data_IF_425590798201
#
_entry.id   IF_425590798201
#
_cell.length_a   1.000
_cell.length_b   1.000
_cell.length_c   1.000
_cell.angle_alpha   90.00
_cell.angle_beta   90.00
_cell.angle_gamma   90.00
#
_symmetry.space_group_name_H-M   'P 1'
#
loop_
_entity.id
_entity.type
_entity.pdbx_description
1 polymer ?
#
# COMPACT_ATOMS: atom_id res chain seq x y z
N UNK A 1 25.70 -44.91 -38.77
CA UNK A 1 25.28 -44.23 -40.70
C UNK A 1 25.03 -43.12 -40.68
N UNK A 2 26.17 -41.84 -40.95
CA UNK A 2 26.69 -41.21 -41.51
C UNK A 2 26.03 -40.90 -42.74
N UNK A 3 25.41 -38.99 -43.00
CA UNK A 3 26.67 -38.42 -43.19
C UNK A 3 26.23 -36.63 -42.74
N UNK A 4 26.85 -35.76 -42.41
CA UNK A 4 27.82 -34.39 -42.29
C UNK A 4 26.54 -33.00 -42.49
N UNK A 5 27.09 -32.28 -41.18
CA UNK A 5 27.12 -31.09 -41.23
C UNK A 5 26.56 -29.62 -42.52
N UNK A 6 26.03 -29.03 -42.17
CA UNK A 6 26.72 -27.14 -42.19
C UNK A 6 25.82 -26.64 -41.35
N UNK A 7 27.10 -25.62 -40.55
CA UNK A 7 26.79 -24.41 -39.67
C UNK A 7 25.77 -23.57 -40.37
N UNK A 8 25.34 -22.78 -39.80
CA UNK A 8 25.09 -21.04 -40.39
C UNK A 8 24.26 -20.53 -39.28
N UNK A 9 24.63 -19.02 -38.81
CA UNK A 9 24.31 -18.62 -37.93
C UNK A 9 22.92 -17.37 -38.66
N UNK A 10 22.96 -16.74 -37.78
CA UNK A 10 21.21 -15.94 -37.68
C UNK A 10 21.11 -14.81 -37.82
N UNK A 11 19.82 -14.77 -39.29
CA UNK A 11 19.44 -12.93 -40.09
C UNK A 11 18.82 -12.65 -38.98
N UNK A 12 19.42 -11.49 -38.57
CA UNK A 12 18.76 -10.36 -37.51
C UNK A 12 17.85 -10.13 -38.22
N UNK A 13 16.14 -9.77 -37.88
CA UNK A 13 15.16 -8.99 -38.67
C UNK A 13 15.29 -7.83 -37.86
N UNK A 14 15.06 -6.83 -38.55
CA UNK A 14 14.97 -5.20 -38.43
C UNK A 14 13.34 -5.20 -37.80
N UNK A 15 13.43 -4.70 -37.06
CA UNK A 15 11.72 -4.01 -37.09
C UNK A 15 11.79 -2.27 -37.34
N UNK A 16 10.98 -2.38 -38.73
CA UNK A 16 11.44 -1.03 -39.06
C UNK A 16 10.58 0.13 -37.85
N UNK A 17 11.29 1.02 -37.53
CA UNK A 17 10.12 1.95 -37.12
C UNK A 17 9.47 2.81 -38.03
N UNK A 18 7.94 2.94 -38.04
CA UNK A 18 7.59 4.46 -38.89
C UNK A 18 7.48 5.17 -38.01
N UNK A 19 8.40 6.21 -38.21
CA UNK A 19 8.10 7.36 -37.48
C UNK A 19 7.32 8.06 -38.60
N UNK A 20 6.30 8.66 -37.75
CA UNK A 20 5.28 9.58 -38.12
C UNK A 20 5.21 10.73 -37.75
N UNK A 21 5.50 11.85 -38.11
CA UNK A 21 6.10 12.99 -37.71
C UNK A 21 4.83 13.84 -37.88
N UNK A 22 3.32 14.23 -37.34
CA UNK A 22 2.72 14.71 -36.99
C UNK A 22 3.12 15.67 -36.25
N UNK A 23 3.61 17.19 -36.87
CA UNK A 23 3.57 18.78 -36.65
C UNK A 23 2.28 18.99 -35.78
N UNK A 24 2.20 18.64 -34.95
CA UNK A 24 0.96 18.89 -33.52
C UNK A 24 1.97 20.37 -32.73
N UNK A 25 1.92 21.50 -32.76
CA UNK A 25 1.85 22.18 -31.84
C UNK A 25 1.14 21.86 -30.53
N UNK A 26 1.30 20.86 -29.77
CA UNK A 26 0.71 20.64 -28.05
C UNK A 26 1.44 22.01 -27.16
N UNK A 27 0.58 22.55 -26.92
CA UNK A 27 1.13 23.14 -25.56
C UNK A 27 1.98 21.96 -24.76
N UNK A 28 2.93 22.23 -24.73
CA UNK A 28 3.78 21.40 -23.05
C UNK A 28 3.45 22.66 -22.18
N UNK A 29 2.89 21.99 -21.45
CA UNK A 29 2.22 22.35 -20.08
C UNK A 29 3.27 21.85 -19.65
N UNK A 30 4.06 22.68 -18.76
CA UNK A 30 4.93 22.27 -18.00
C UNK A 30 4.71 20.92 -17.12
N UNK A 31 5.38 19.94 -17.72
CA UNK A 31 4.82 18.47 -17.05
C UNK A 31 6.16 18.81 -15.91
N UNK A 32 6.10 19.39 -14.96
CA UNK A 32 6.87 19.21 -13.70
C UNK A 32 5.78 18.10 -12.82
N UNK A 33 6.63 17.17 -12.35
CA UNK A 33 6.00 16.05 -11.29
C UNK A 33 5.10 16.37 -10.69
N UNK A 34 4.42 15.56 -10.25
CA UNK A 34 3.30 16.61 -9.40
C UNK A 34 3.73 16.41 -7.75
N UNK A 35 4.77 15.38 -7.89
CA UNK A 35 5.44 14.48 -6.87
C UNK A 35 6.64 15.97 -6.63
N UNK A 36 6.80 16.71 -6.41
CA UNK A 36 7.75 17.52 -6.40
C UNK A 36 9.22 17.72 -5.59
N UNK A 37 8.65 16.91 -4.52
CA UNK A 37 9.52 16.08 -2.79
C UNK A 37 9.26 14.52 -2.85
N UNK A 38 10.18 13.78 -2.86
CA UNK A 38 9.77 12.25 -2.19
C UNK A 38 11.24 12.32 -1.81
N UNK A 39 11.74 12.21 -0.27
CA UNK A 39 12.84 11.85 0.44
C UNK A 39 12.07 11.08 2.10
N UNK A 40 12.91 9.87 2.06
CA UNK A 40 12.51 9.62 3.93
C UNK A 40 14.05 9.08 4.07
N UNK A 41 14.33 9.46 4.79
CA UNK A 41 15.90 9.03 6.13
C UNK A 41 15.33 8.14 7.51
N UNK A 42 14.49 9.03 7.61
CA UNK A 42 14.18 8.45 9.16
C UNK A 42 13.25 9.32 9.65
N UNK A 43 12.40 9.01 10.75
CA UNK A 43 11.07 9.63 11.42
C UNK A 43 11.35 10.92 12.09
N UNK A 44 12.73 11.86 11.98
CA UNK A 44 13.21 13.03 12.16
C UNK A 44 13.73 13.73 10.91
N UNK A 45 13.76 12.73 9.80
CA UNK A 45 14.15 13.49 8.56
C UNK A 45 13.29 12.86 7.12
N UNK A 46 12.23 14.07 6.84
CA UNK A 46 11.45 13.70 5.85
C UNK A 46 11.24 14.92 4.65
N UNK A 47 10.86 14.86 3.41
CA UNK A 47 10.34 15.92 2.94
C UNK A 47 9.71 15.14 1.65
N UNK A 48 8.27 15.46 1.89
CA UNK A 48 6.79 14.96 1.03
C UNK A 48 6.10 16.28 0.39
N UNK A 49 6.37 16.18 -0.88
CA UNK A 49 5.21 17.13 -1.36
C UNK A 49 4.58 16.66 -2.66
N UNK A 50 3.90 17.01 -2.76
CA UNK A 50 2.59 16.80 -3.71
C UNK A 50 1.51 18.29 -3.86
N UNK A 51 1.47 18.16 -5.49
CA UNK A 51 0.84 19.24 -5.96
C UNK A 51 -0.65 18.82 -7.00
N UNK A 52 -1.02 19.64 -7.28
CA UNK A 52 -2.60 19.44 -7.48
C UNK A 52 -3.31 18.79 -6.96
N UNK A 53 -3.28 18.02 -5.95
CA UNK A 53 -4.20 17.48 -5.24
C UNK A 53 -5.66 18.52 -5.18
N UNK A 54 -6.75 18.07 -5.02
CA UNK A 54 -8.38 18.47 -5.19
C UNK A 54 -8.12 19.45 -3.80
N UNK A 55 -9.02 19.84 -3.15
CA UNK A 55 -9.53 20.44 -2.37
C UNK A 55 -11.41 20.65 -2.41
N UNK A 56 -11.73 19.87 -2.82
CA UNK A 56 -13.43 19.95 -2.86
C UNK A 56 -14.00 20.35 -1.40
N UNK A 57 -15.32 20.90 -1.77
CA UNK A 57 -15.92 21.53 -0.29
C UNK A 57 -16.93 20.62 -0.09
N UNK A 58 -16.61 19.75 1.39
CA UNK A 58 -18.02 19.21 1.62
C UNK A 58 -19.25 19.53 2.02
N UNK A 59 -19.37 20.85 2.05
CA UNK A 59 -20.58 21.51 2.90
C UNK A 59 -21.54 22.38 1.39
N UNK A 60 -22.44 21.20 1.23
CA UNK A 60 -23.91 21.51 0.27
C UNK A 60 -24.99 21.31 0.72
N UNK A 61 -25.58 22.19 -0.30
CA UNK A 61 -27.34 21.88 0.52
C UNK A 61 -28.49 20.98 0.03
N UNK A 62 -27.70 20.29 -1.07
CA UNK A 62 -28.34 18.69 -1.54
C UNK A 62 -27.95 17.37 -0.73
N UNK A 63 -26.89 17.46 -0.04
CA UNK A 63 -26.12 16.34 0.73
C UNK A 63 -26.78 16.72 2.33
N UNK A 64 -27.17 15.44 3.31
CA UNK A 64 -27.87 15.36 3.93
C UNK A 64 -26.96 16.18 4.75
N UNK A 65 -27.77 16.71 5.78
CA UNK A 65 -26.81 18.01 6.96
C UNK A 65 -26.59 18.94 6.27
N UNK A 66 -26.42 19.25 5.43
CA UNK A 66 -25.70 20.16 4.33
C UNK A 66 -24.59 19.63 3.70
N UNK A 67 -23.76 18.24 4.34
CA UNK A 67 -22.61 17.80 4.36
C UNK A 67 -21.65 18.15 5.30
N UNK A 68 -22.61 18.48 6.36
CA UNK A 68 -21.90 18.51 7.71
C UNK A 68 -21.10 17.61 8.28
N UNK A 69 -21.51 16.20 7.78
CA UNK A 69 -19.95 15.44 8.00
C UNK A 69 -19.96 14.43 7.37
N UNK A 70 -19.97 14.90 5.72
CA UNK A 70 -19.27 14.56 4.80
C UNK A 70 -17.13 14.56 4.56
N UNK A 71 -17.20 15.00 5.35
CA UNK A 71 -15.41 14.77 5.52
C UNK A 71 -14.44 14.23 4.96
N UNK A 72 -14.79 12.56 4.74
CA UNK A 72 -14.48 11.64 4.75
C UNK A 72 -14.84 10.96 2.76
N UNK A 73 -16.48 11.07 3.12
CA UNK A 73 -16.27 10.91 1.73
C UNK A 73 -15.28 12.22 0.29
N UNK A 74 -15.69 13.27 0.97
CA UNK A 74 -14.47 14.29 0.13
C UNK A 74 -13.20 14.31 -0.19
N UNK A 75 -12.80 13.86 1.00
CA UNK A 75 -11.17 13.38 1.15
C UNK A 75 -10.69 12.24 -0.03
N UNK A 76 -11.74 10.77 0.21
CA UNK A 76 -11.44 10.03 -0.70
C UNK A 76 -11.89 10.21 -2.05
N UNK A 77 -13.07 11.60 -2.51
CA UNK A 77 -13.24 12.26 -3.80
C UNK A 77 -11.79 12.87 -4.03
N UNK A 78 -11.37 13.34 -3.32
CA UNK A 78 -10.03 14.37 -3.68
C UNK A 78 -9.02 13.89 -4.30
N UNK A 79 -8.71 12.84 -3.66
CA UNK A 79 -7.39 11.49 -3.66
C UNK A 79 -7.66 10.87 -5.44
N UNK A 80 -9.29 10.25 -5.36
CA UNK A 80 -9.58 9.80 -6.84
C UNK A 80 -9.71 10.54 -7.96
N UNK A 81 -10.04 12.15 -7.21
CA UNK A 81 -10.02 12.53 -8.43
C UNK A 81 -8.52 13.45 -8.72
N UNK A 82 -7.62 13.47 -7.93
CA UNK A 82 -6.62 13.29 -8.61
C UNK A 82 -5.95 12.30 -9.14
N UNK A 83 -5.79 10.91 -8.77
CA UNK A 83 -5.67 9.65 -10.06
C UNK A 83 -6.19 9.99 -10.89
N UNK A 84 -7.33 10.83 -11.08
CA UNK A 84 -7.90 10.48 -12.43
C UNK A 84 -7.31 11.72 -13.40
N UNK A 85 -7.04 13.29 -12.88
CA UNK A 85 -6.15 14.17 -13.85
C UNK A 85 -5.02 13.76 -13.97
N UNK A 86 -4.01 12.47 -13.55
CA UNK A 86 -2.84 12.56 -13.62
C UNK A 86 -2.57 10.96 -13.73
N UNK A 87 -3.22 10.55 -15.00
CA UNK A 87 -2.80 9.50 -15.35
C UNK A 87 -4.03 8.21 -15.61
N UNK A 88 -4.91 8.78 -14.84
CA UNK A 88 -5.92 7.79 -14.65
C UNK A 88 -7.54 7.58 -14.80
N UNK A 89 -7.43 8.46 -16.30
CA UNK A 89 -8.58 9.48 -16.65
C UNK A 89 -10.17 8.60 -16.56
N UNK A 90 -10.50 6.92 -16.50
CA UNK A 90 -11.30 5.94 -16.24
C UNK A 90 -11.71 5.64 -14.73
N UNK A 91 -10.65 6.43 -13.67
CA UNK A 91 -11.06 5.92 -12.31
C UNK A 91 -12.17 7.36 -12.00
N UNK A 92 -13.43 6.81 -11.16
CA UNK A 92 -14.21 7.77 -10.69
C UNK A 92 -13.61 8.90 -9.84
N UNK A 93 -13.93 9.81 -10.15
CA UNK A 93 -15.13 10.62 -10.81
C UNK A 93 -15.08 10.75 -12.26
N UNK A 94 -13.96 10.27 -12.36
CA UNK A 94 -13.37 10.91 -14.10
C UNK A 94 -12.00 12.53 -13.78
N UNK A 95 -11.85 12.48 -15.09
CA UNK A 95 -10.78 13.90 -15.30
C UNK A 95 -11.67 15.25 -14.79
N UNK A 96 -11.47 15.97 -14.57
CA UNK A 96 -11.92 17.34 -14.27
C UNK A 96 -11.61 18.63 -13.34
N UNK A 97 -11.39 19.64 -13.93
CA UNK A 97 -11.09 21.04 -13.48
C UNK A 97 -11.95 21.21 -12.16
N UNK A 98 -11.75 20.22 -11.04
CA UNK A 98 -13.02 19.99 -9.84
C UNK A 98 -12.88 21.80 -8.94
N UNK A 99 -12.45 22.35 -9.19
CA UNK A 99 -12.38 23.67 -8.49
C UNK A 99 -13.73 24.64 -9.25
N UNK A 100 -13.67 24.56 -10.51
CA UNK A 100 -14.70 25.24 -11.49
C UNK A 100 -16.19 25.33 -10.62
N UNK A 101 -16.98 26.26 -10.57
CA UNK A 101 -18.41 26.54 -10.12
C UNK A 101 -19.13 25.84 -11.35
N UNK A 102 -18.67 25.18 -12.41
CA UNK A 102 -19.51 24.61 -13.57
C UNK A 102 -19.29 23.08 -12.76
N UNK A 103 -18.35 22.67 -12.48
CA UNK A 103 -18.14 21.14 -11.76
C UNK A 103 -19.03 21.27 -10.51
N UNK A 104 -19.94 22.32 -9.42
CA UNK A 104 -20.28 21.83 -8.67
C UNK A 104 -20.87 20.95 -8.32
N UNK A 105 -21.85 20.80 -9.15
CA UNK A 105 -23.27 19.79 -8.90
C UNK A 105 -23.14 18.43 -9.04
N UNK A 106 -21.80 18.33 -10.23
CA UNK A 106 -21.26 16.90 -10.72
C UNK A 106 -20.59 16.10 -9.53
N UNK A 107 -19.60 17.11 -8.62
CA UNK A 107 -19.14 16.76 -7.50
C UNK A 107 -19.88 17.03 -6.35
N UNK A 108 -21.31 17.20 -6.19
CA UNK A 108 -22.17 17.22 -5.33
C UNK A 108 -22.89 15.75 -5.61
N UNK A 109 -22.95 15.15 -7.17
CA UNK A 109 -23.69 14.08 -7.08
C UNK A 109 -22.75 12.78 -6.44
N UNK A 110 -21.30 13.29 -7.36
CA UNK A 110 -20.35 12.06 -6.87
C UNK A 110 -20.37 12.07 -5.42
N UNK A 111 -20.36 13.07 -4.23
CA UNK A 111 -20.34 12.82 -2.99
C UNK A 111 -21.38 12.29 -1.94
N UNK A 112 -22.65 12.18 -3.24
CA UNK A 112 -23.93 11.74 -2.59
C UNK A 112 -23.20 10.14 -2.43
N UNK A 113 -23.18 9.61 -4.09
CA UNK A 113 -22.88 8.31 -4.29
C UNK A 113 -21.54 8.21 -3.56
N UNK A 114 -20.64 8.37 -3.06
CA UNK A 114 -19.30 8.12 -2.32
C UNK A 114 -19.81 8.36 -0.96
N UNK A 115 -20.43 9.16 -0.49
CA UNK A 115 -21.06 9.18 1.42
C UNK A 115 -22.36 8.06 1.35
N UNK A 116 -22.67 7.40 0.16
CA UNK A 116 -23.77 6.44 0.63
C UNK A 116 -23.02 5.34 0.41
N UNK A 117 -22.24 4.98 -0.30
CA UNK A 117 -20.97 3.74 -0.34
C UNK A 117 -20.52 3.90 0.84
N UNK A 118 -20.38 4.66 1.57
CA UNK A 118 -19.48 4.69 3.03
C UNK A 118 -20.60 4.53 4.52
N UNK A 119 -22.12 4.41 3.47
CA UNK A 119 -22.77 4.93 4.85
C UNK A 119 -22.50 5.72 5.75
N UNK A 120 -22.56 7.29 5.12
CA UNK A 120 -22.13 7.89 6.13
C UNK A 120 -23.17 9.03 6.60
N UNK A 121 -23.49 8.64 8.15
CA UNK A 121 -24.36 9.24 8.91
C UNK A 121 -24.23 10.84 8.54
N UNK A 122 -25.42 11.48 8.70
CA UNK A 122 -25.60 12.78 8.54
C UNK A 122 -25.14 13.48 10.03
N UNK A 123 -25.71 12.82 11.12
CA UNK A 123 -25.07 13.28 12.51
C UNK A 123 -23.96 12.66 13.21
N UNK A 124 -23.56 11.49 13.30
CA UNK A 124 -22.23 10.52 13.52
C UNK A 124 -21.03 10.77 12.42
N UNK A 125 -21.62 10.83 10.78
CA UNK A 125 -20.55 10.94 10.21
C UNK A 125 -20.12 9.56 9.62
N UNK A 126 -18.75 9.08 9.06
CA UNK A 126 -18.25 7.99 8.30
C UNK A 126 -17.29 7.09 9.53
N UNK A 127 -17.92 6.26 9.94
CA UNK A 127 -17.12 4.94 10.51
C UNK A 127 -15.40 4.30 9.94
N UNK A 128 -14.64 3.86 10.30
CA UNK A 128 -13.60 3.18 9.66
C UNK A 128 -13.89 1.99 8.80
N UNK A 129 -14.60 1.65 9.18
CA UNK A 129 -15.63 0.58 8.20
C UNK A 129 -16.53 1.23 7.20
N UNK A 130 -17.28 2.06 7.21
CA UNK A 130 -17.62 3.11 6.15
C UNK A 130 -16.61 3.33 5.18
N UNK A 131 -15.41 3.97 5.59
CA UNK A 131 -14.40 4.26 4.91
C UNK A 131 -13.94 3.21 4.15
N UNK A 132 -13.39 2.36 4.54
CA UNK A 132 -12.52 1.30 3.72
C UNK A 132 -13.43 0.62 2.51
N UNK A 133 -15.05 0.38 2.80
CA UNK A 133 -16.76 0.16 1.92
C UNK A 133 -16.58 1.23 0.96
N UNK A 134 -16.43 1.90 0.92
CA UNK A 134 -16.24 3.20 0.06
C UNK A 134 -15.31 3.36 -0.84
N UNK A 135 -14.08 2.89 -0.16
CA UNK A 135 -12.59 2.82 -1.28
C UNK A 135 -12.85 1.76 -1.71
N UNK A 136 -13.43 0.39 -1.39
CA UNK A 136 -13.89 -0.81 -1.97
C UNK A 136 -14.33 -0.59 -3.01
N UNK A 137 -15.03 -0.03 -2.75
CA UNK A 137 -16.27 -0.06 -4.25
C UNK A 137 -15.77 1.17 -5.22
N UNK A 138 -15.18 1.98 -5.18
CA UNK A 138 -14.32 3.08 -5.58
C UNK A 138 -13.13 2.12 -6.64
N UNK A 139 -12.34 1.34 -6.21
CA UNK A 139 -11.15 0.22 -6.27
C UNK A 139 -11.57 -0.89 -7.36
N UNK A 140 -12.84 -1.26 -7.34
CA UNK A 140 -13.75 -2.13 -8.27
C UNK A 140 -14.22 -1.56 -9.58
N UNK A 141 -13.94 0.11 -9.84
CA UNK A 141 -14.09 0.26 -10.84
C UNK A 141 -12.80 1.37 -11.33
N UNK A 142 -11.93 0.77 -10.51
CA UNK A 142 -10.38 1.63 -10.94
C UNK A 142 -9.49 0.82 -10.87
N UNK A 143 -9.32 -0.52 -11.84
CA UNK A 143 -8.38 -1.87 -11.76
C UNK A 143 -7.27 -2.21 -11.71
N UNK A 144 -6.54 -0.29 -12.05
CA UNK A 144 -4.89 -0.12 -12.08
C UNK A 144 -4.68 0.44 -10.42
N UNK A 145 -5.80 1.07 -9.71
CA UNK A 145 -5.49 1.29 -8.33
C UNK A 145 -5.63 0.27 -7.57
N UNK A 146 -4.84 0.66 -6.34
CA UNK A 146 -4.88 -0.56 -4.67
C UNK A 146 -4.93 1.11 -3.53
N UNK A 147 -5.79 0.19 -2.76
CA UNK A 147 -5.89 1.34 -1.34
C UNK A 147 -5.34 0.46 -0.03
N UNK A 148 -4.98 1.72 0.78
CA UNK A 148 -4.13 1.32 1.98
C UNK A 148 -5.45 1.98 3.11
N UNK A 149 -5.93 1.73 4.15
CA UNK A 149 -6.32 2.07 5.07
C UNK A 149 -5.65 1.28 6.71
N UNK A 150 -5.47 2.58 7.06
CA UNK A 150 -4.90 2.09 8.88
C UNK A 150 -5.56 2.73 10.08
N UNK A 151 -5.77 2.59 10.76
CA UNK A 151 -6.78 3.10 11.91
C UNK A 151 -5.80 2.77 13.34
N UNK A 152 -5.40 3.76 14.23
CA UNK A 152 -4.51 3.37 15.47
C UNK A 152 -5.45 2.29 15.84
N UNK A 153 -4.53 1.33 16.78
CA UNK A 153 -4.70 -0.09 17.36
C UNK A 153 -3.54 -0.11 18.09
N UNK A 154 -3.34 -1.43 19.03
CA UNK A 154 -2.37 -1.93 19.61
C UNK A 154 -1.29 -2.09 19.26
N UNK A 155 -1.10 -2.34 17.63
CA UNK A 155 0.02 -2.82 17.35
C UNK A 155 0.54 -1.44 16.02
N UNK A 156 -0.42 -0.54 16.21
CA UNK A 156 -0.09 0.29 15.02
C UNK A 156 -0.71 1.93 15.24
N UNK A 157 0.42 2.72 15.11
CA UNK A 157 0.55 4.15 15.46
C UNK A 157 0.69 5.08 14.30
N UNK A 158 -0.36 5.63 13.65
CA UNK A 158 -0.74 6.52 12.46
C UNK A 158 0.39 7.73 12.97
N UNK A 159 1.48 8.59 12.23
CA UNK A 159 2.20 9.30 12.34
C UNK A 159 2.54 10.24 10.81
N UNK A 160 3.17 11.47 11.07
CA UNK A 160 3.30 12.01 10.09
C UNK A 160 4.48 11.55 8.89
N UNK A 161 5.45 10.96 9.74
CA UNK A 161 6.55 10.00 9.52
C UNK A 161 5.87 8.83 8.05
N UNK A 162 4.85 8.25 8.95
CA UNK A 162 4.31 7.51 8.22
C UNK A 162 3.88 7.74 6.70
N UNK A 163 2.61 8.64 7.04
CA UNK A 163 2.29 9.45 6.07
C UNK A 163 3.17 9.71 5.26
N UNK A 164 3.94 10.87 5.48
CA UNK A 164 5.23 11.20 4.48
C UNK A 164 6.09 9.77 3.29
N UNK A 165 6.33 8.34 4.68
CA UNK A 165 7.00 7.32 3.82
C UNK A 165 5.93 6.57 2.69
N UNK A 166 4.35 6.78 3.08
CA UNK A 166 3.88 5.98 1.89
C UNK A 166 3.98 7.18 1.00
N UNK A 167 3.59 8.33 1.27
CA UNK A 167 3.47 9.81 -0.27
C UNK A 167 4.99 9.49 -0.53
N UNK A 168 5.82 9.18 -0.29
CA UNK A 168 7.73 8.83 -0.75
C UNK A 168 7.64 7.39 -1.57
N UNK A 169 6.81 6.76 -1.24
CA UNK A 169 6.73 4.94 -2.31
C UNK A 169 5.43 5.24 -3.01
N UNK A 170 4.85 6.67 -3.87
CA UNK A 170 3.76 6.75 -4.40
C UNK A 170 2.63 6.93 -3.92
N UNK A 171 2.20 6.78 -2.61
CA UNK A 171 0.72 7.10 -2.67
C UNK A 171 0.13 8.77 -2.43
N UNK A 172 -0.92 8.97 -3.40
CA UNK A 172 -1.83 9.78 -2.94
C UNK A 172 -2.43 9.62 -1.40
N UNK A 173 -2.18 10.11 -0.66
CA UNK A 173 -2.26 10.00 1.25
C UNK A 173 -3.30 11.24 1.74
N UNK A 174 -4.54 10.44 2.38
CA UNK A 174 -5.10 11.52 2.99
C UNK A 174 -5.29 10.92 4.53
N UNK A 175 -5.76 11.29 5.86
CA UNK A 175 -5.44 11.15 6.98
C UNK A 175 -6.59 12.00 7.79
N UNK A 176 -7.30 11.10 9.10
CA UNK A 176 -8.15 11.84 10.29
C UNK A 176 -7.59 12.50 11.34
N UNK A 177 -7.72 13.81 11.69
CA UNK A 177 -7.56 13.77 13.24
C UNK A 177 -8.50 13.74 13.87
N UNK A 178 -8.54 12.50 14.81
CA UNK A 178 -9.73 12.79 15.87
C UNK A 178 -9.44 13.28 17.02
N UNK A 179 -11.00 14.00 17.40
CA UNK A 179 -10.64 14.87 18.71
C UNK A 179 -10.70 13.47 19.48
N UNK A 180 -9.72 14.22 20.43
CA UNK A 180 -9.39 13.45 21.89
C UNK A 180 -9.40 14.06 22.92
N UNK A 181 -10.56 13.84 23.86
CA UNK A 181 -11.20 14.59 24.98
C UNK A 181 -10.56 14.22 26.00
N UNK A 182 -10.38 14.96 26.91
CA UNK A 182 -9.42 14.58 28.12
C UNK A 182 -10.26 14.28 29.35
N UNK A 183 -10.63 12.86 29.94
CA UNK A 183 -11.40 12.32 30.52
C UNK A 183 -10.87 11.75 32.09
N UNK A 184 -9.37 11.58 32.21
CA UNK A 184 -8.79 11.16 33.50
C UNK A 184 -7.58 11.37 33.22
N UNK A 185 -6.69 10.87 33.84
CA UNK A 185 -5.04 10.77 34.08
C UNK A 185 -4.77 9.79 34.54
N UNK A 186 -3.76 8.94 34.11
CA UNK A 186 -3.02 7.60 34.99
C UNK A 186 -1.57 7.82 34.23
N UNK A 187 -1.09 7.33 35.48
CA UNK A 187 0.32 7.50 35.62
C UNK A 187 1.27 8.45 35.41
N UNK A 188 0.73 9.76 35.34
CA UNK A 188 1.02 10.94 35.09
C UNK A 188 1.06 11.72 33.24
N UNK A 189 0.34 10.53 32.80
CA UNK A 189 0.02 11.03 31.41
C UNK A 189 -1.66 11.35 31.40
N UNK A 190 -2.28 11.81 30.64
CA UNK A 190 -3.66 11.87 29.97
C UNK A 190 -4.81 10.52 29.67
N UNK A 191 -5.48 10.18 30.27
CA UNK A 191 -6.19 9.31 29.57
C UNK A 191 -7.46 9.68 28.85
N UNK A 192 -7.18 9.75 27.48
CA UNK A 192 -8.13 10.61 26.86
C UNK A 192 -9.44 9.34 25.63
N UNK A 193 -10.34 9.77 25.62
CA UNK A 193 -11.67 9.06 24.44
C UNK A 193 -11.90 9.64 23.26
N UNK A 194 -11.67 9.26 22.72
CA UNK A 194 -12.45 9.68 21.04
C UNK A 194 -13.55 10.29 20.72
N UNK A 195 -14.04 11.11 20.78
CA UNK A 195 -14.98 12.11 20.41
C UNK A 195 -15.65 13.09 19.26
N UNK A 196 -15.41 12.27 18.27
CA UNK A 196 -15.36 13.32 17.28
C UNK A 196 -13.83 12.58 15.91
N UNK A 197 -13.79 13.36 14.77
CA UNK A 197 -12.76 13.09 14.02
C UNK A 197 -12.84 14.36 12.94
N UNK A 198 -11.81 14.54 11.94
CA UNK A 198 -12.23 15.08 10.54
C UNK A 198 -10.99 14.42 9.84
N UNK A 199 -11.66 14.46 8.62
CA UNK A 199 -10.88 14.02 7.67
C UNK A 199 -10.08 14.96 6.23
N UNK A 200 -8.61 14.99 5.91
CA UNK A 200 -8.44 16.02 5.17
C UNK A 200 -7.21 15.08 4.23
N UNK A 201 -7.19 15.75 3.17
CA UNK A 201 -5.94 14.57 1.84
C UNK A 201 -4.41 15.71 2.12
N UNK A 202 -3.90 15.06 2.12
CA UNK A 202 -1.87 15.64 2.51
C UNK A 202 -1.54 16.07 1.60
N UNK A 203 -1.22 17.22 1.17
CA UNK A 203 -0.10 17.87 0.33
C UNK A 203 1.62 18.11 0.66
N UNK A 204 1.67 17.73 1.87
CA UNK A 204 3.21 18.34 2.76
C UNK A 204 3.50 17.14 4.15
N UNK A 205 4.16 17.09 3.88
CA UNK A 205 4.12 16.19 5.12
C UNK A 205 6.09 16.43 4.94
N UNK A 206 6.92 17.40 6.07
CA UNK A 206 8.47 17.68 6.20
C UNK A 206 9.11 17.53 7.46
N UNK A 207 9.63 17.54 7.52
CA UNK A 207 10.55 16.99 8.96
C UNK A 207 12.18 17.61 8.88
N UNK A 208 12.62 18.24 9.53
CA UNK A 208 14.86 18.24 9.22
C UNK A 208 14.53 18.41 10.91
N UNK A 209 14.91 17.66 11.91
CA UNK A 209 14.86 17.51 12.83
C UNK A 209 13.66 18.14 13.99
N UNK A 210 13.78 19.31 14.45
CA UNK A 210 12.59 20.05 15.25
C UNK A 210 11.56 20.86 13.89
N UNK A 211 12.33 21.31 12.80
CA UNK A 211 11.54 22.04 12.31
C UNK A 211 10.21 20.97 11.39
N UNK A 212 8.77 21.11 11.53
CA UNK A 212 7.86 20.12 11.11
C UNK A 212 6.83 20.84 10.56
N UNK A 213 6.34 20.78 9.19
CA UNK A 213 5.92 20.83 8.59
C UNK A 213 4.43 20.25 8.32
N UNK A 214 3.38 20.00 8.31
CA UNK A 214 2.32 19.49 7.77
C UNK A 214 1.14 20.17 6.62
N UNK A 215 0.85 20.10 5.45
CA UNK A 215 0.25 20.85 4.80
C UNK A 215 -0.92 20.11 4.52
N UNK A 216 -2.37 20.12 3.91
CA UNK A 216 -3.35 19.53 3.65
C UNK A 216 -4.83 20.42 3.23
N UNK A 217 -4.89 19.44 2.30
CA UNK A 217 -6.70 20.42 1.83
C UNK A 217 -7.36 20.16 2.89
N UNK A 218 -8.38 20.94 3.19
CA UNK A 218 -9.44 20.73 4.32
C UNK A 218 -10.72 21.13 3.93
N UNK A 219 -11.84 20.09 3.50
CA UNK A 219 -12.71 20.01 2.97
C UNK A 219 -13.75 21.23 3.53
N UNK A 220 -13.50 21.02 4.66
CA UNK A 220 -14.95 22.09 5.89
C UNK A 220 -14.19 23.66 6.26
N UNK A 221 -13.42 23.94 5.34
CA UNK A 221 -13.02 25.16 5.54
C UNK A 221 -13.44 26.56 4.91
N UNK A 222 -14.54 26.34 4.23
CA UNK A 222 -16.14 27.19 3.38
C UNK A 222 -17.19 26.54 4.06
N UNK A 223 -18.01 27.35 4.47
CA UNK A 223 -18.98 27.17 5.13
C UNK A 223 -20.38 27.69 4.00
N UNK A 224 -20.14 28.04 2.52
CA UNK A 224 -20.96 28.57 1.38
C UNK A 224 -21.44 26.94 1.02
N UNK A 225 -22.67 26.80 1.22
CA UNK A 225 -23.54 25.91 0.74
C UNK A 225 -23.91 25.90 -0.97
N UNK A 226 -23.59 26.50 -1.70
CA UNK A 226 -24.53 26.58 -3.34
C UNK A 226 -22.85 26.66 -4.34
N UNK A 227 -21.86 27.06 -3.54
CA UNK A 227 -20.46 27.21 -4.47
C UNK A 227 -19.12 26.59 -4.08
N UNK A 228 -18.15 26.32 -4.87
CA UNK A 228 -17.06 25.37 -4.39
C UNK A 228 -15.37 26.90 -4.72
N UNK A 229 -15.28 27.04 -3.24
CA UNK A 229 -14.42 27.78 -3.01
C UNK A 229 -12.83 27.27 -3.68
N UNK A 230 -12.39 28.18 -3.81
CA UNK A 230 -11.17 28.09 -4.21
C UNK A 230 -9.65 27.56 -3.36
N UNK A 231 -9.42 26.07 -4.40
CA UNK A 231 -8.31 25.14 -3.51
C UNK A 231 -7.34 26.57 -2.41
N UNK A 232 -7.25 25.79 -1.23
CA UNK A 232 -6.31 26.50 -0.61
C UNK A 232 -5.38 24.89 0.37
N UNK A 233 -4.69 25.33 1.06
CA UNK A 233 -3.73 24.77 2.14
C UNK A 233 -3.83 25.19 3.25
N UNK A 234 -4.10 24.20 4.59
CA UNK A 234 -3.86 24.33 5.17
C UNK A 234 -2.62 23.91 5.88
N UNK A 235 -1.66 24.75 6.78
CA UNK A 235 -0.02 24.46 7.47
C UNK A 235 -0.71 24.29 8.57
N UNK A 236 0.20 23.22 9.18
CA UNK A 236 0.22 23.15 10.59
C UNK A 236 1.52 22.34 11.01
N UNK A 237 1.73 22.84 12.55
CA UNK A 237 3.37 22.28 12.79
C UNK A 237 2.83 21.23 13.89
N UNK A 238 3.06 19.99 13.25
CA UNK A 238 2.51 19.19 14.23
C UNK A 238 3.59 19.33 16.06
N UNK A 239 2.99 18.14 17.03
CA UNK A 239 3.98 17.57 18.14
C UNK A 239 3.71 16.31 18.17
N UNK A 240 4.62 15.89 19.45
CA UNK A 240 4.27 14.69 20.13
C UNK A 240 3.38 14.97 20.93
N UNK A 241 2.57 13.68 21.14
CA UNK A 241 0.90 13.80 21.89
C UNK A 241 1.22 12.37 22.70
N UNK A 242 1.53 12.03 23.84
CA UNK A 242 1.95 10.71 24.54
C UNK A 242 0.95 10.71 25.55
N UNK A 243 -0.56 10.19 25.20
CA UNK A 243 -1.62 9.68 26.05
C UNK A 243 -1.86 7.78 26.42
N UNK A 244 -3.21 7.91 27.33
CA UNK A 244 -3.82 6.67 27.24
C UNK A 244 -5.08 6.82 26.35
N UNK A 245 -5.13 5.74 25.06
CA UNK A 245 -6.24 6.02 24.69
C UNK A 245 -7.58 5.06 24.33
N UNK A 246 -8.68 5.38 24.73
CA UNK A 246 -9.69 4.33 25.40
C UNK A 246 -9.56 3.56 26.17
N UNK A 247 -8.98 3.80 27.11
CA UNK A 247 -8.58 3.25 28.40
C UNK A 247 -6.78 3.42 29.18
N UNK A 248 -7.22 2.61 30.20
CA UNK A 248 -5.65 2.70 31.21
C UNK A 248 -4.63 1.97 31.13
N UNK A 249 -5.01 0.56 30.25
CA UNK A 249 -4.05 -0.54 29.76
C UNK A 249 -3.04 -0.23 29.69
N UNK A 250 -1.73 -1.29 29.24
CA UNK A 250 -0.43 -0.33 28.83
C UNK A 250 -0.49 -0.50 27.55
N UNK A 251 -1.22 -1.58 26.74
CA UNK A 251 -1.23 -1.50 25.48
C UNK A 251 -2.07 0.01 24.57
N UNK A 252 -2.72 0.14 25.85
CA UNK A 252 -3.40 1.66 24.96
C UNK A 252 -2.43 2.81 25.18
N UNK A 253 -1.23 2.99 25.37
CA UNK A 253 -0.13 4.18 25.66
C UNK A 253 0.21 4.06 24.37
N UNK A 254 0.05 5.34 23.61
CA UNK A 254 0.34 5.72 22.34
C UNK A 254 1.50 6.89 22.40
N UNK A 255 2.12 7.33 21.88
CA UNK A 255 2.50 8.59 21.39
C UNK A 255 2.64 8.66 20.17
N UNK A 256 1.46 9.53 19.86
CA UNK A 256 0.98 10.03 18.01
C UNK A 256 1.34 11.37 18.15
N UNK A 257 1.11 12.24 16.61
CA UNK A 257 1.24 13.43 16.39
C UNK A 257 0.06 14.02 16.33
N UNK A 258 -0.18 14.51 17.04
CA UNK A 258 -1.02 16.09 17.75
C UNK A 258 -0.73 17.29 16.67
N UNK A 259 -2.11 17.76 15.82
CA UNK A 259 -1.79 19.30 14.76
C UNK A 259 -2.24 19.94 15.78
N UNK A 260 -2.97 20.18 16.63
CA UNK A 260 -3.12 21.80 17.12
C UNK A 260 -4.41 20.97 18.50
N UNK A 261 -4.77 21.51 19.27
CA UNK A 261 -5.72 22.02 20.57
C UNK A 261 -6.53 22.76 20.19
N UNK A 262 -8.02 22.30 21.02
CA UNK A 262 -9.02 23.22 20.93
C UNK A 262 -10.19 22.83 22.17
N UNK A 263 -10.77 23.82 22.50
CA UNK A 263 -11.49 23.59 24.08
C UNK A 263 -11.99 22.29 24.14
N UNK A 264 -12.44 21.35 23.15
CA UNK A 264 -12.90 19.73 22.96
C UNK A 264 -11.92 18.83 23.28
N UNK A 265 -10.74 18.78 23.17
CA UNK A 265 -9.47 18.08 22.99
C UNK A 265 -8.35 19.12 22.20
N UNK A 266 -7.71 17.53 22.07
CA UNK A 266 -6.30 17.38 21.11
C UNK A 266 -7.09 16.79 19.94
N UNK A 267 -6.21 17.48 19.10
CA UNK A 267 -6.42 16.70 17.33
C UNK A 267 -4.89 15.97 17.12
N UNK A 268 -5.53 14.56 16.92
CA UNK A 268 -4.39 13.58 17.01
C UNK A 268 -4.55 12.93 15.63
N UNK A 269 -3.59 12.67 14.78
CA UNK A 269 -3.62 11.82 13.53
C UNK A 269 -3.66 10.18 14.15
N UNK A 270 -4.85 10.05 13.95
CA UNK A 270 -5.53 8.47 14.41
C UNK A 270 -5.85 7.22 13.38
N UNK A 271 -5.82 7.88 11.87
CA UNK A 271 -6.10 7.46 10.89
C UNK A 271 -5.56 7.72 9.87
N UNK A 272 -4.60 6.77 8.96
CA UNK A 272 -4.26 7.49 7.61
C UNK A 272 -4.48 6.39 6.22
N UNK A 273 -5.05 6.78 5.19
CA UNK A 273 -5.52 5.98 4.32
C UNK A 273 -4.97 6.57 3.08
N UNK A 274 -5.14 6.13 1.74
CA UNK A 274 -4.25 6.30 0.18
C UNK A 274 -4.71 5.34 -0.75
N UNK A 275 -4.41 5.96 -1.91
CA UNK A 275 -4.42 5.16 -2.90
C UNK A 275 -3.03 5.33 -3.69
N UNK A 276 -2.41 4.37 -4.67
CA UNK A 276 -1.52 4.60 -5.40
C UNK A 276 -2.07 3.55 -6.70
N UNK A 277 -1.13 3.77 -7.64
CA UNK A 277 -1.22 2.61 -8.70
C UNK A 277 -0.61 0.97 -8.50
N UNK A 278 -1.03 0.41 -8.87
CA UNK A 278 -0.43 -1.05 -8.93
C UNK A 278 0.70 -0.76 -9.54
N UNK A 279 1.45 -1.59 -8.82
CA UNK A 279 2.95 -1.84 -8.87
C UNK A 279 3.58 -3.44 -9.05
N UNK A 280 4.83 -3.70 -9.71
CA UNK A 280 5.28 -4.80 -10.14
C UNK A 280 6.66 -4.97 -9.49
N UNK A 281 7.00 -6.30 -8.81
CA UNK A 281 8.05 -6.20 -7.76
C UNK A 281 9.09 -6.96 -8.62
N UNK A 282 10.40 -6.95 -8.71
CA UNK A 282 11.32 -7.63 -9.65
C UNK A 282 12.35 -8.00 -8.24
N UNK A 283 12.83 -9.25 -8.18
CA UNK A 283 13.89 -9.68 -7.71
C UNK A 283 15.01 -9.87 -9.04
N UNK A 284 16.34 -9.41 -9.02
CA UNK A 284 17.02 -10.29 -9.57
C UNK A 284 18.51 -10.48 -8.79
N UNK A 285 19.15 -11.90 -8.77
CA UNK A 285 20.33 -12.07 -8.12
C UNK A 285 21.52 -11.45 -9.01
N UNK A 286 22.11 -11.49 -8.30
CA UNK A 286 23.28 -10.74 -9.17
C UNK A 286 25.10 -11.25 -9.50
N UNK A 287 24.63 -12.68 -8.83
CA UNK A 287 25.87 -13.95 -8.68
C UNK A 287 25.08 -14.89 -8.84
N UNK A 288 26.28 -15.32 -10.02
CA UNK A 288 26.15 -16.94 -10.31
C UNK A 288 26.35 -17.94 -9.09
N UNK A 289 26.64 -18.98 -9.30
CA UNK A 289 26.63 -20.25 -7.88
C UNK A 289 28.40 -20.21 -7.26
N UNK A 290 29.53 -19.04 -8.83
CA UNK A 290 30.65 -19.49 -8.62
C UNK A 290 30.87 -18.15 -8.40
N UNK A 291 30.33 -16.84 -8.29
CA UNK A 291 30.73 -14.98 -8.33
C UNK A 291 30.45 -14.33 -6.31
N UNK A 292 30.13 -15.46 -5.92
CA UNK A 292 28.99 -15.04 -5.32
C UNK A 292 27.97 -14.56 -5.04
N UNK A 293 26.93 -14.37 -4.25
CA UNK A 293 25.45 -13.93 -4.71
C UNK A 293 25.19 -12.77 -4.13
N UNK A 294 24.27 -12.73 -4.14
CA UNK A 294 23.78 -10.92 -3.80
C UNK A 294 22.68 -10.89 -4.99
N UNK A 295 22.18 -8.82 -4.78
CA UNK A 295 21.10 -9.04 -5.80
C UNK A 295 20.20 -7.83 -5.49
N UNK A 296 19.32 -7.78 -6.44
CA UNK A 296 18.85 -6.37 -5.97
C UNK A 296 17.15 -6.60 -6.02
N UNK A 297 16.79 -6.08 -5.25
CA UNK A 297 15.06 -6.87 -4.94
C UNK A 297 14.52 -4.94 -5.61
N UNK A 298 13.96 -4.72 -6.38
CA UNK A 298 13.33 -3.08 -7.09
C UNK A 298 11.52 -3.59 -7.28
N UNK A 299 11.16 -2.24 -6.81
CA UNK A 299 9.86 -2.24 -7.16
C UNK A 299 9.82 -1.20 -8.10
N UNK A 300 8.64 -1.81 -9.49
CA UNK A 300 8.39 -1.51 -10.39
C UNK A 300 7.21 -1.08 -10.28
N UNK A 301 7.19 0.69 -11.17
CA UNK A 301 5.79 1.44 -11.07
C UNK A 301 5.40 1.97 -12.25
N UNK A 302 4.99 0.76 -13.30
CA UNK A 302 4.73 1.03 -14.59
C UNK A 302 4.13 1.38 -14.89
N UNK A 303 3.08 2.05 -14.29
CA UNK A 303 1.75 3.69 -14.56
C UNK A 303 2.22 4.27 -12.83
N UNK A 304 3.04 5.11 -13.19
CA UNK A 304 3.08 5.26 -11.79
C UNK A 304 1.86 6.99 -12.04
N UNK A 305 1.92 7.58 -10.83
CA UNK A 305 1.13 8.91 -11.36
C UNK A 305 1.71 9.91 -12.03
N UNK A 306 0.72 10.57 -12.58
CA UNK A 306 1.90 11.59 -13.79
C UNK A 306 2.99 12.31 -13.22
N UNK A 307 4.04 12.55 -13.55
CA UNK A 307 5.14 12.92 -13.04
C UNK A 307 6.17 12.47 -11.42
N UNK A 308 5.43 11.34 -11.24
CA UNK A 308 5.76 10.60 -10.10
C UNK A 308 6.88 9.56 -10.63
N UNK A 309 6.97 9.33 -11.83
CA UNK A 309 7.46 8.08 -12.76
C UNK A 309 8.85 7.99 -12.29
N UNK A 310 9.14 6.44 -11.48
CA UNK A 310 10.21 5.79 -11.09
C UNK A 310 11.81 7.07 -10.19
N UNK A 311 11.25 8.04 -9.99
CA UNK A 311 11.76 8.78 -9.21
C UNK A 311 12.36 8.78 -7.21
N UNK A 312 11.78 7.39 -6.75
CA UNK A 312 11.94 7.06 -5.68
C UNK A 312 11.48 5.67 -5.24
N UNK A 313 11.65 4.86 -6.23
CA UNK A 313 10.88 3.60 -5.90
C UNK A 313 12.01 2.72 -5.25
N UNK A 314 11.58 1.99 -3.72
CA UNK A 314 12.32 1.26 -3.82
C UNK A 314 13.27 0.31 -3.95
N UNK A 315 14.72 0.46 -3.65
CA UNK A 315 15.94 -1.22 -3.93
C UNK A 315 16.55 -0.99 -3.22
N UNK A 316 16.15 -2.77 -2.54
CA UNK A 316 16.94 -2.92 -2.22
C UNK A 316 18.23 -3.52 -2.16
N UNK A 317 19.66 -3.57 -1.49
CA UNK A 317 20.44 -4.06 -2.11
C UNK A 317 20.49 -5.24 -1.44
N UNK A 318 20.55 -7.00 -2.17
CA UNK A 318 20.72 -7.83 -1.14
C UNK A 318 22.43 -8.27 -0.90
N UNK A 319 22.78 -8.76 0.25
CA UNK A 319 24.50 -8.76 0.43
C UNK A 319 24.82 -9.88 -0.38
N UNK A 320 25.94 -9.93 -0.89
CA UNK A 320 26.83 -10.76 -1.80
C UNK A 320 26.97 -11.93 -1.50
N UNK A 321 26.83 -12.53 -0.14
CA UNK A 321 26.77 -13.66 0.93
C UNK A 321 25.34 -14.55 0.35
N UNK A 322 24.24 -13.92 0.51
CA UNK A 322 23.24 -14.29 0.11
C UNK A 322 22.38 -14.92 -1.29
N UNK A 323 21.59 -15.35 -1.88
CA UNK A 323 20.94 -15.19 -2.62
C UNK A 323 18.92 -15.44 -2.80
N UNK A 324 18.47 -14.64 -3.34
CA UNK A 324 16.98 -14.31 -2.56
C UNK A 324 16.47 -15.72 -3.74
N UNK A 325 15.59 -16.50 -3.11
CA UNK A 325 14.53 -17.14 -3.64
C UNK A 325 13.57 -17.42 -4.10
N UNK A 326 12.81 -16.30 -2.79
CA UNK A 326 11.51 -15.88 -2.36
C UNK A 326 11.13 -14.73 -1.91
N UNK A 327 10.31 -14.16 -2.25
CA UNK A 327 9.66 -12.67 -1.97
C UNK A 327 8.68 -11.81 -1.66
N UNK A 328 8.33 -11.21 0.14
CA UNK A 328 6.76 -10.73 -0.16
C UNK A 328 7.10 -9.71 0.49
N UNK A 329 6.49 -8.55 0.51
CA UNK A 329 6.62 -7.31 0.84
C UNK A 329 5.51 -7.39 2.05
N UNK A 330 5.60 -6.55 3.08
CA UNK A 330 4.67 -6.48 4.55
C UNK A 330 3.91 -5.31 4.03
N UNK A 331 2.37 -4.86 4.45
CA UNK A 331 1.60 -4.06 3.92
C UNK A 331 2.08 -2.45 3.85
N UNK A 332 2.84 -2.92 4.63
CA UNK A 332 3.70 -0.87 5.10
C UNK A 332 4.92 -0.90 4.31
N UNK A 333 5.54 -1.73 3.56
CA UNK A 333 6.59 -1.85 2.85
C UNK A 333 7.74 -1.13 3.50
N UNK A 334 7.92 -1.24 4.89
CA UNK A 334 8.92 -1.25 5.57
C UNK A 334 10.02 -2.48 6.04
N UNK A 335 9.35 -3.87 5.70
CA UNK A 335 9.68 -5.13 5.50
C UNK A 335 9.59 -5.88 4.40
N UNK A 336 9.97 -6.74 4.16
CA UNK A 336 9.58 -7.96 3.56
C UNK A 336 9.96 -9.21 4.43
N UNK A 337 9.18 -10.12 3.72
CA UNK A 337 9.90 -12.15 4.11
C UNK A 337 10.41 -11.99 2.86
N UNK A 338 11.25 -12.83 3.33
CA UNK A 338 12.63 -13.37 2.06
C UNK A 338 12.50 -14.56 2.56
N UNK A 339 12.28 -15.86 1.34
CA UNK A 339 13.68 -16.96 0.94
C UNK A 339 14.78 -16.22 0.92
N UNK A 340 15.57 -16.70 1.79
CA UNK A 340 17.50 -16.34 0.99
C UNK A 340 18.55 -17.75 1.39
N UNK A 341 19.08 -17.82 0.66
CA UNK A 341 20.06 -19.21 0.96
C UNK A 341 21.94 -18.58 1.00
N UNK A 342 22.23 -19.01 1.81
CA UNK A 342 23.75 -18.67 2.04
C UNK A 342 24.52 -19.15 0.27
N UNK A 343 25.33 -18.02 -0.39
CA UNK A 343 25.90 -18.20 -1.40
C UNK A 343 27.54 -18.41 -1.22
N UNK A 344 27.56 -18.88 -0.03
CA UNK A 344 28.80 -19.01 0.55
C UNK A 344 29.38 -20.44 1.37
N UNK A 345 28.43 -20.72 2.21
CA UNK A 345 27.99 -21.65 3.16
C UNK A 345 27.19 -22.62 2.10
N UNK A 346 27.30 -24.11 2.24
CA UNK A 346 26.07 -24.75 1.99
C UNK A 346 24.78 -24.87 3.38
N UNK A 347 24.55 -23.99 3.56
CA UNK A 347 23.24 -23.76 4.40
C UNK A 347 21.73 -23.71 3.97
N UNK A 348 20.84 -24.50 4.09
CA UNK A 348 19.99 -24.87 3.86
C UNK A 348 19.20 -23.62 3.90
N UNK A 349 18.04 -22.96 2.86
CA UNK A 349 17.33 -21.55 2.81
C UNK A 349 16.75 -21.42 3.93
N UNK A 350 16.70 -19.97 4.37
CA UNK A 350 15.27 -19.82 5.63
C UNK A 350 15.30 -18.70 5.39
N UNK A 351 13.85 -18.73 6.03
CA UNK A 351 12.69 -17.93 5.59
C UNK A 351 13.56 -16.65 6.85
N UNK A 352 13.47 -15.11 6.52
CA UNK A 352 13.95 -14.15 6.92
C UNK A 352 12.68 -12.60 6.96
N UNK A 353 13.09 -11.90 8.43
CA UNK A 353 12.80 -10.74 7.50
C UNK A 353 13.78 -9.41 6.93
N UNK A 354 13.49 -8.85 5.90
CA UNK A 354 14.42 -8.09 5.57
C UNK A 354 13.78 -6.70 5.70
N UNK A 355 14.73 -5.63 6.04
CA UNK A 355 14.01 -3.79 6.29
C UNK A 355 14.29 -3.69 5.42
N UNK A 356 13.32 -2.52 4.89
CA UNK A 356 13.71 -2.35 3.08
C UNK A 356 14.46 -0.92 3.33
N UNK A 357 14.35 -0.32 4.34
CA UNK A 357 15.25 1.03 4.85
C UNK A 357 16.35 0.80 5.07
N UNK A 358 16.84 -0.79 5.70
CA UNK A 358 18.34 -0.69 6.00
C UNK A 358 18.66 -1.87 5.06
N UNK A 359 18.31 -2.36 4.59
CA UNK A 359 18.87 -4.06 3.94
C UNK A 359 19.51 -4.72 4.78
N UNK A 360 19.04 -4.53 6.41
CA UNK A 360 19.06 -5.77 7.02
C UNK A 360 18.54 -6.87 7.03
N UNK A 361 19.03 -8.19 6.90
CA UNK A 361 18.40 -9.36 6.98
C UNK A 361 18.40 -10.28 8.61
N UNK A 362 17.32 -10.77 9.09
CA UNK A 362 17.09 -11.27 10.31
C UNK A 362 16.57 -12.59 10.11
N UNK A 363 17.24 -13.59 10.07
CA UNK A 363 16.07 -15.12 10.35
C UNK A 363 15.58 -14.82 11.25
N UNK A 364 13.82 -15.10 10.90
CA UNK A 364 13.16 -15.70 11.38
C UNK A 364 12.90 -17.30 12.17
N UNK A 365 13.02 -16.62 13.54
CA UNK A 365 13.39 -18.24 14.57
C UNK A 365 11.76 -18.29 15.32
N UNK A 366 11.20 -19.43 15.35
CA UNK A 366 11.94 -20.32 14.94
C UNK A 366 11.22 -21.39 13.53
N UNK A 367 11.00 -20.33 12.77
CA UNK A 367 10.91 -21.10 11.16
C UNK A 367 11.34 -22.03 10.36
N UNK A 368 11.13 -23.30 9.39
CA UNK A 368 11.51 -24.51 9.09
C UNK A 368 12.78 -24.26 8.39
N UNK A 369 13.59 -24.99 8.00
CA UNK A 369 14.56 -24.99 7.11
C UNK A 369 14.17 -25.26 6.06
N UNK A 370 15.01 -25.38 4.83
CA UNK A 370 15.07 -25.82 3.56
C UNK A 370 13.73 -25.09 2.58
N UNK A 371 13.17 -24.08 2.71
CA UNK A 371 11.87 -23.25 2.47
C UNK A 371 12.20 -22.99 1.16
N UNK A 372 11.52 -23.35 -0.08
CA UNK A 372 11.65 -22.94 -1.25
C UNK A 372 10.65 -22.12 -2.10
N UNK A 373 9.43 -21.80 -1.56
CA UNK A 373 8.44 -20.60 -1.54
C UNK A 373 7.26 -20.09 0.09
N UNK A 374 6.80 -19.04 -0.48
CA UNK A 374 5.82 -18.67 0.22
C UNK A 374 4.94 -18.02 -0.29
N UNK A 375 3.16 -17.89 0.58
CA UNK A 375 2.56 -16.92 0.54
C UNK A 375 2.22 -16.34 1.82
N UNK A 376 1.47 -15.38 1.81
CA UNK A 376 1.24 -14.47 3.03
C UNK A 376 -0.55 -14.68 3.33
N UNK A 377 -1.05 -14.88 4.39
CA UNK A 377 -2.35 -14.47 4.16
C UNK A 377 -3.05 -12.62 4.85
N UNK A 378 -4.40 -12.29 4.83
CA UNK A 378 -4.49 -10.65 5.24
C UNK A 378 -4.51 -10.73 6.72
N UNK A 379 -4.03 -12.12 7.30
CA UNK A 379 -3.54 -12.23 9.09
C UNK A 379 -2.28 -12.00 9.65
N UNK A 380 -1.48 -11.54 8.60
CA UNK A 380 0.36 -12.07 8.08
C UNK A 380 0.51 -13.59 8.64
N UNK A 381 -0.09 -14.31 8.51
CA UNK A 381 0.38 -15.82 8.44
C UNK A 381 1.20 -16.07 7.28
N UNK A 382 1.71 -17.18 7.32
CA UNK A 382 2.88 -17.79 6.21
C UNK A 382 2.44 -19.40 5.97
N UNK A 383 2.45 -19.47 4.97
CA UNK A 383 2.00 -20.59 4.04
C UNK A 383 3.18 -20.80 3.47
N UNK A 384 3.89 -21.76 3.61
CA UNK A 384 5.83 -22.39 3.08
C UNK A 384 5.68 -23.47 2.87
N UNK A 385 6.40 -23.71 1.42
CA UNK A 385 6.85 -25.62 1.68
C UNK A 385 7.98 -25.24 1.76
N UNK A 386 8.64 -26.91 1.96
CA UNK A 386 9.90 -27.01 1.89
C UNK A 386 11.04 -28.29 0.69
N UNK A 387 12.09 -28.58 0.61
CA UNK A 387 12.86 -29.09 -0.20
C UNK A 387 12.37 -30.59 -0.49
N UNK A 388 11.30 -31.20 0.71
CA UNK A 388 10.98 -32.17 1.05
C UNK A 388 9.35 -32.50 0.63
N UNK A 389 8.92 -31.33 0.21
CA UNK A 389 7.48 -31.35 0.21
C UNK A 389 6.54 -30.99 0.98
N UNK A 390 7.04 -30.90 2.57
CA UNK A 390 6.37 -30.10 3.07
C UNK A 390 5.76 -29.12 3.12
N UNK A 391 4.10 -28.90 3.13
CA UNK A 391 3.65 -27.59 3.62
C UNK A 391 4.00 -27.34 4.63
N UNK A 392 3.62 -25.81 5.58
CA UNK A 392 3.78 -25.66 6.71
C UNK A 392 3.12 -24.05 7.06
N UNK A 393 1.82 -23.99 7.81
CA UNK A 393 1.72 -22.67 8.04
C UNK A 393 1.77 -22.16 9.23
N UNK A 394 2.57 -21.37 9.56
CA UNK A 394 3.27 -20.93 10.46
C UNK A 394 2.58 -19.33 10.72
N UNK A 395 2.89 -18.67 12.00
CA UNK A 395 2.40 -17.33 12.31
C UNK A 395 3.01 -16.54 11.75
N UNK A 396 3.22 -15.49 12.31
CA UNK A 396 4.05 -14.25 11.59
C UNK A 396 5.27 -13.82 11.49
N UNK A 397 5.77 -14.73 12.71
CA UNK A 397 6.76 -14.64 13.44
C UNK A 397 7.74 -15.56 13.50
N UNK A 398 6.98 -16.31 12.79
CA UNK A 398 7.51 -17.44 11.75
C UNK A 398 7.48 -19.09 12.86
N UNK A 399 6.69 -19.15 13.77
CA UNK A 399 6.27 -20.18 14.60
C UNK A 399 5.70 -21.05 13.77
N UNK A 400 5.91 -22.32 14.08
CA UNK A 400 5.11 -23.41 13.50
C UNK A 400 3.43 -23.74 13.69
N UNK A 401 2.29 -23.65 13.31
CA UNK A 401 1.25 -23.77 13.79
C UNK A 401 0.74 -25.18 13.13
N UNK A 402 0.95 -25.31 12.18
CA UNK A 402 0.55 -26.72 11.74
C UNK A 402 1.37 -26.79 10.48
N UNK A 403 1.50 -28.63 10.00
CA UNK A 403 2.16 -28.58 8.74
C UNK A 403 1.46 -30.09 7.86
N UNK A 404 1.64 -30.37 6.71
CA UNK A 404 1.39 -31.52 6.53
C UNK A 404 1.98 -31.99 4.69
N UNK A 405 2.27 -33.14 4.85
CA UNK A 405 2.90 -33.64 3.49
C UNK A 405 1.83 -34.39 2.49
N UNK A 406 0.76 -34.13 3.05
CA UNK A 406 -0.51 -34.73 2.00
C UNK A 406 -1.03 -34.09 0.57
N UNK A 407 -0.23 -33.81 0.00
CA UNK A 407 -0.21 -32.44 -0.87
C UNK A 407 1.07 -33.01 -2.21
N UNK A 408 0.63 -32.81 -3.62
CA UNK A 408 1.45 -33.03 -4.24
C UNK A 408 2.10 -32.24 -4.31
N UNK A 409 3.48 -32.54 -5.29
CA UNK A 409 4.93 -31.91 -4.84
C UNK A 409 5.05 -30.56 -5.28
N UNK A 410 4.64 -29.77 -4.31
CA UNK A 410 4.75 -28.27 -4.48
C UNK A 410 5.72 -27.20 -5.27
N UNK A 411 5.10 -26.91 -6.38
CA UNK A 411 6.13 -25.72 -7.12
C UNK A 411 5.46 -24.12 -6.93
N UNK A 412 4.39 -24.24 -6.37
CA UNK A 412 4.20 -22.66 -6.29
C UNK A 412 2.52 -22.95 -5.18
N UNK A 413 2.73 -21.59 -3.90
CA UNK A 413 1.51 -21.60 -3.04
C UNK A 413 1.20 -20.19 -3.73
N UNK A 414 -0.42 -20.05 -3.17
CA UNK A 414 -1.13 -18.91 -2.80
C UNK A 414 -2.32 -18.39 -2.22
N UNK A 415 -1.72 -17.53 -1.48
CA UNK A 415 -3.39 -17.26 -0.65
C UNK A 415 -4.47 -17.07 -1.12
N UNK A 416 -5.72 -17.26 -1.28
CA UNK A 416 -6.97 -16.12 -1.61
C UNK A 416 -7.57 -15.27 -0.42
N UNK A 417 -7.71 -14.21 -0.74
CA UNK A 417 -7.92 -13.56 0.61
C UNK A 417 -9.30 -12.95 0.61
N UNK A 418 -10.01 -13.64 -0.35
CA UNK A 418 -11.53 -13.47 0.04
C UNK A 418 -12.06 -14.74 0.89
N UNK A 419 -11.43 -15.94 1.08
CA UNK A 419 -11.83 -16.88 1.83
C UNK A 419 -10.75 -17.76 2.50
N UNK A 420 -9.56 -17.07 2.39
CA UNK A 420 -8.57 -17.86 3.34
C UNK A 420 -8.35 -18.85 3.00
N UNK A 421 -8.33 -19.26 1.73
CA UNK A 421 -7.82 -20.38 1.16
C UNK A 421 -6.72 -20.61 0.58
N UNK A 422 -5.89 -22.02 0.51
CA UNK A 422 -4.76 -22.16 0.00
C UNK A 422 -4.21 -22.58 -0.91
N UNK A 423 -3.84 -22.40 -2.07
CA UNK A 423 -3.69 -22.96 -3.41
C UNK A 423 -2.46 -23.22 -3.25
N UNK A 424 -2.41 -24.76 -3.99
CA UNK A 424 -1.46 -25.29 -4.28
C UNK A 424 -1.36 -25.84 -5.52
N UNK A 425 -0.16 -25.38 -6.37
CA UNK A 425 0.08 -26.07 -8.10
C UNK A 425 1.30 -26.83 -7.59
N UNK A 426 1.21 -28.06 -8.40
CA UNK A 426 2.10 -28.92 -8.65
C UNK A 426 2.86 -28.60 -10.40
N UNK A 427 3.35 -28.66 -10.77
CA UNK A 427 4.03 -28.57 -12.19
C UNK A 427 4.30 -29.94 -12.60
N UNK A 428 5.19 -30.61 -11.85
CA UNK A 428 5.64 -32.10 -11.55
C UNK A 428 4.31 -33.38 -11.99
N UNK A 429 3.39 -32.52 -10.93
CA UNK A 429 1.94 -33.82 -11.53
C UNK A 429 0.73 -32.94 -11.64
N UNK A 430 0.50 -31.59 -12.69
CA UNK A 430 -0.20 -31.22 -13.08
C UNK A 430 -1.23 -30.74 -12.25
N UNK A 431 -1.17 -30.81 -11.24
CA UNK A 431 -2.16 -30.57 -10.03
C UNK A 431 -2.56 -29.91 -9.58
N UNK A 432 -3.69 -28.91 -9.33
CA UNK A 432 -3.97 -27.74 -8.67
C UNK A 432 -4.93 -28.54 -6.96
N UNK A 433 -4.34 -28.07 -5.87
CA UNK A 433 -5.06 -28.38 -5.05
C UNK A 433 -5.55 -27.49 -3.95
N UNK A 434 -6.98 -26.78 -3.79
CA UNK A 434 -7.31 -25.58 -2.40
C UNK A 434 -7.71 -26.69 -1.31
N UNK A 435 -7.04 -25.94 -0.46
CA UNK A 435 -7.12 -26.25 0.93
C UNK A 435 -7.68 -25.39 2.09
N UNK A 436 -8.06 -25.95 2.95
CA UNK A 436 -9.07 -25.15 3.93
C UNK A 436 -7.49 -24.78 4.92
N UNK A 437 -7.40 -22.83 5.24
CA UNK A 437 -6.51 -22.54 5.88
C UNK A 437 -5.45 -23.08 7.09
N UNK A 438 -6.23 -24.24 7.57
CA UNK A 438 -5.36 -24.66 8.34
C UNK A 438 -4.75 -25.92 8.10
N UNK A 439 -5.05 -26.65 6.89
CA UNK A 439 -4.83 -27.85 5.88
C UNK A 439 -6.04 -29.07 6.44
N UNK A 440 -6.82 -28.82 7.67
CA UNK A 440 -7.45 -29.42 7.88
C UNK A 440 -8.30 -30.39 6.80
N UNK A 441 -8.45 -29.59 5.23
CA UNK A 441 -9.43 -30.11 4.82
C UNK A 441 -8.78 -30.10 3.19
N UNK A 442 -9.07 -30.68 2.37
CA UNK A 442 -8.62 -30.40 0.79
C UNK A 442 -10.21 -30.52 0.51
N UNK A 443 -10.43 -29.20 0.15
CA UNK A 443 -11.33 -28.23 -0.75
C UNK A 443 -11.65 -28.92 -1.89
N UNK A 444 -10.47 -29.24 -3.18
CA UNK A 444 -10.09 -28.97 -4.19
C UNK A 444 -9.44 -29.96 -4.78
N UNK A 445 -9.52 -30.77 -5.54
CA UNK A 445 -8.35 -31.24 -6.66
C UNK A 445 -8.52 -30.93 -7.92
N UNK A 446 -7.79 -30.62 -8.45
CA UNK A 446 -8.04 -30.62 -10.08
C UNK A 446 -6.95 -30.84 -10.96
N UNK A 447 -6.89 -31.90 -11.54
CA UNK A 447 -6.07 -31.78 -12.35
C UNK A 447 -5.96 -30.90 -13.81
N UNK A 448 -4.63 -30.21 -13.89
CA UNK A 448 -4.25 -29.67 -15.12
C UNK A 448 -4.18 -30.41 -16.57
N UNK A 449 -5.18 -30.10 -17.41
CA UNK A 449 -5.30 -30.41 -19.02
C UNK A 449 -3.85 -31.00 -19.24
N UNK A 450 -3.26 -31.81 -19.84
CA UNK A 450 -2.26 -31.86 -20.60
C UNK A 450 -1.81 -30.56 -22.18
N UNK A 451 -3.05 -29.87 -22.45
CA UNK A 451 -3.04 -28.95 -23.65
C UNK A 451 -2.94 -27.59 -22.68
N UNK A 452 -2.87 -27.37 -21.40
CA UNK A 452 -2.43 -26.24 -20.76
C UNK A 452 -0.94 -26.26 -20.47
N UNK A 453 -0.36 -25.26 -21.42
CA UNK A 453 1.29 -25.16 -21.16
C UNK A 453 1.51 -24.33 -19.93
N UNK A 454 2.48 -25.08 -18.59
CA UNK A 454 3.08 -24.88 -17.48
C UNK A 454 4.08 -24.49 -17.43
N UNK A 455 4.42 -23.34 -16.78
CA UNK A 455 6.05 -22.96 -16.67
C UNK A 455 6.88 -24.35 -16.15
N UNK A 456 7.64 -24.69 -16.89
CA UNK A 456 8.63 -25.60 -16.54
C UNK A 456 8.47 -27.02 -17.27
N UNK A 457 7.30 -26.93 -18.34
CA UNK A 457 7.05 -28.05 -18.72
C UNK A 457 8.05 -27.92 -20.16
N UNK A 458 8.72 -29.44 -20.12
CA UNK A 458 10.00 -29.32 -21.17
C UNK A 458 9.68 -29.71 -22.43
#
# INVERSE_FOLDING_TARGET
MSVIRRLARPTSRLLSAVIVTGAGAMLAGDTGADVVKASYITNTFYNYKLLHMPDLDQRRSTLPADGGMYCVPTSVFNMFAYAANHGYPAAPPEDGDWQLQSKYIEATLWLNVIGNWMNTDPDDGTSGSGTKAGMDALIAQAPYLKRVHKGLSSSYNPTVAKLALYGCQGWAMSFVYGKWAVVGTHNGLPVVDRVGGHAVTLTRAYRDSDQWILRYRDPADDTALTTQSAFKNTTRTPYNYSAYYGGTSIYNIHSLNAIFNTSGGTRVIDTIYGIRPLYGLTFHNTGGAVTGGGGLVQMLDPLAFEGSENTTLPSVTIPSSLAVLDFDFDGDFQNALVIATSSIFPLPPRLRTLDLTTGQLAILTPSPQGLRRFATDRFNHIYAFDGGGVLHFLAEDGTPLASTEAIPDPTEVAVHTGDDSVWIISVPERTVVKLFADFSETLLTQVVPAAVPMAGDA
#
